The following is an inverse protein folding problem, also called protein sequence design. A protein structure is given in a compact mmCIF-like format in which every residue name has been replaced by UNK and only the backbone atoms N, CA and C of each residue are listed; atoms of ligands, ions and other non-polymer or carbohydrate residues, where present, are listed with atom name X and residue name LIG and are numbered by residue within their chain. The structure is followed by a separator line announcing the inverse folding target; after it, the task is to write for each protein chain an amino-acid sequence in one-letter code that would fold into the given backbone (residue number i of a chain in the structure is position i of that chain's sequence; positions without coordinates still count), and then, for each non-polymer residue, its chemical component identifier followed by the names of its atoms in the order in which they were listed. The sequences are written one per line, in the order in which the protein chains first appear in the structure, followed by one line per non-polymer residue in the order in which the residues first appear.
data_IF_334535042010
#
_entry.id   IF_334535042010
#
_cell.length_a   1.000
_cell.length_b   1.000
_cell.length_c   1.000
_cell.angle_alpha   90.00
_cell.angle_beta   90.00
_cell.angle_gamma   90.00
#
_symmetry.space_group_name_H-M   'P 1'
#
loop_
_entity.id
_entity.type
_entity.pdbx_description
1 polymer ?
#
# COMPACT_ATOMS: atom_id res chain seq x y z
N UNK A 1 4.62 -10.34 5.13
CA UNK A 1 5.56 -9.21 4.13
C UNK A 1 4.85 -8.32 3.97
N UNK A 2 5.13 -6.89 3.77
CA UNK A 2 3.97 -5.87 3.46
C UNK A 2 4.30 -5.69 1.47
N UNK A 3 3.32 -5.34 1.11
CA UNK A 3 3.22 -4.46 -0.66
C UNK A 3 4.80 -4.01 -0.59
N UNK A 4 5.09 -4.31 -1.65
CA UNK A 4 6.54 -3.63 -2.39
C UNK A 4 5.76 -2.42 -3.25
N UNK A 5 4.70 -2.57 -4.12
CA UNK A 5 3.76 -1.85 -5.06
C UNK A 5 2.31 -2.47 -4.62
N UNK A 6 1.82 -0.67 -4.82
CA UNK A 6 0.40 -0.55 -4.79
C UNK A 6 0.01 -0.12 -6.66
N UNK A 7 -0.99 -1.15 -6.66
CA UNK A 7 -2.01 -0.79 -8.05
C UNK A 7 -3.67 -0.23 -8.11
N UNK A 8 -3.67 0.59 -9.15
CA UNK A 8 -4.93 0.61 -8.91
C UNK A 8 -5.53 0.94 -10.62
N UNK A 9 -7.05 1.42 -10.49
CA UNK A 9 -7.61 2.33 -12.09
C UNK A 9 -7.54 3.60 -12.07
N UNK A 10 -6.92 4.20 -11.21
CA UNK A 10 -6.78 5.53 -11.38
C UNK A 10 -8.00 6.86 -11.41
N UNK A 11 -9.11 5.91 -10.77
CA UNK A 11 -10.34 6.73 -10.74
C UNK A 11 -10.33 7.50 -9.42
N UNK A 12 -11.47 8.67 -9.29
CA UNK A 12 -11.42 9.66 -8.39
C UNK A 12 -11.53 8.91 -6.99
N UNK A 13 -11.50 8.89 -5.60
CA UNK A 13 -11.87 8.83 -4.29
C UNK A 13 -10.56 7.48 -3.95
N UNK A 14 -11.07 6.28 -4.11
CA UNK A 14 -10.19 5.06 -3.49
C UNK A 14 -9.21 4.74 -4.46
N UNK A 15 -9.49 4.57 -5.09
CA UNK A 15 -8.15 4.27 -6.81
C UNK A 15 -7.17 5.31 -6.60
N UNK A 16 -7.40 6.53 -6.05
CA UNK A 16 -6.64 7.38 -6.38
C UNK A 16 -5.47 7.46 -4.95
N UNK A 17 -6.60 7.43 -4.02
CA UNK A 17 -6.24 7.24 -2.69
C UNK A 17 -5.40 5.98 -2.30
N UNK A 18 -5.24 4.97 -2.92
CA UNK A 18 -3.81 4.25 -3.07
C UNK A 18 -2.60 4.20 -3.74
N UNK A 19 -2.77 4.88 -4.89
CA UNK A 19 -1.69 5.49 -5.66
C UNK A 19 -1.05 6.81 -4.70
N UNK A 20 -1.98 7.50 -3.68
CA UNK A 20 -1.03 8.29 -3.24
C UNK A 20 -0.41 7.90 -1.57
N UNK A 21 -1.20 7.02 -1.35
CA UNK A 21 -0.65 6.20 -0.19
C UNK A 21 0.70 5.47 -0.66
N UNK A 22 0.40 4.67 -1.50
CA UNK A 22 1.89 4.51 -2.18
C UNK A 22 3.10 5.22 -2.45
N UNK A 23 2.80 6.15 -3.11
CA UNK A 23 4.05 7.68 -3.11
C UNK A 23 4.41 8.11 -1.61
N UNK A 24 3.42 8.30 -1.33
CA UNK A 24 3.80 8.65 0.27
C UNK A 24 4.69 7.74 1.11
N UNK A 25 4.63 6.67 1.05
CA UNK A 25 4.83 5.11 1.67
C UNK A 25 6.65 4.95 0.71
N UNK A 26 6.76 5.57 -0.05
CA UNK A 26 8.24 4.94 -1.33
C UNK A 26 7.72 4.03 -1.90
N UNK A 27 6.46 3.36 -2.09
CA UNK A 27 6.27 2.11 -2.69
C UNK A 27 6.12 2.50 -4.15
N UNK A 28 6.21 1.41 -4.91
CA UNK A 28 5.78 0.99 -6.92
C UNK A 28 4.61 2.02 -6.76
N UNK A 29 4.47 2.26 -7.64
CA UNK A 29 3.11 2.87 -8.35
C UNK A 29 2.86 1.96 -9.08
N UNK A 30 1.18 1.85 -9.99
CA UNK A 30 0.96 1.37 -11.16
C UNK A 30 -0.35 0.80 -11.50
N UNK A 31 -0.67 0.38 -12.09
CA UNK A 31 -1.90 -0.33 -12.91
C UNK A 31 -2.48 0.26 -14.22
N UNK A 32 -3.73 -0.20 -14.37
CA UNK A 32 -4.16 -0.22 -15.85
C UNK A 32 -5.36 0.50 -15.57
N UNK A 33 -5.34 1.82 -15.96
CA UNK A 33 -6.48 2.78 -16.28
C UNK A 33 -7.45 2.45 -17.49
N UNK A 34 -8.56 2.96 -17.56
CA UNK A 34 -9.07 3.17 -19.01
C UNK A 34 -8.77 3.71 -20.23
N UNK A 35 -8.80 2.86 -21.04
CA UNK A 35 -8.19 3.04 -22.51
C UNK A 35 -8.23 4.36 -23.08
N UNK A 36 -8.96 5.17 -22.44
CA UNK A 36 -9.25 6.85 -22.68
C UNK A 36 -8.94 7.46 -21.49
N UNK A 37 -8.08 7.02 -20.66
CA UNK A 37 -7.51 7.38 -19.08
C UNK A 37 -8.49 8.69 -18.70
N UNK A 38 -10.05 8.41 -18.65
CA UNK A 38 -10.86 9.45 -18.16
C UNK A 38 -11.43 8.70 -16.73
N UNK A 39 -11.16 9.77 -15.43
CA UNK A 39 -11.94 9.38 -14.26
C UNK A 39 -13.30 10.14 -14.71
N UNK A 40 -14.05 10.62 -13.23
CA UNK A 40 -15.28 11.15 -13.04
C UNK A 40 -14.86 13.00 -13.29
N UNK A 41 -13.51 13.12 -12.85
CA UNK A 41 -13.09 14.66 -13.09
C UNK A 41 -12.70 15.57 -14.56
N UNK A 42 -12.37 14.43 -15.77
CA UNK A 42 -12.22 13.88 -17.18
C UNK A 42 -11.18 13.27 -17.25
N UNK A 43 -10.29 13.77 -18.49
CA UNK A 43 -9.61 13.28 -19.05
C UNK A 43 -8.13 13.68 -17.99
N UNK A 44 -7.49 12.18 -17.31
CA UNK A 44 -6.27 12.66 -15.87
C UNK A 44 -4.84 11.90 -16.82
N UNK A 45 -4.59 11.71 -18.25
CA UNK A 45 -3.36 10.71 -18.52
C UNK A 45 -2.08 11.06 -18.20
N UNK A 46 -1.87 12.96 -17.51
CA UNK A 46 -0.51 13.03 -17.53
C UNK A 46 -0.17 12.76 -15.47
N UNK A 47 -1.29 12.85 -14.71
CA UNK A 47 -1.30 12.78 -13.56
C UNK A 47 -1.49 11.03 -13.51
N UNK A 48 -2.29 9.81 -14.17
CA UNK A 48 -1.92 8.69 -14.54
C UNK A 48 -0.86 7.77 -14.56
N UNK A 49 -0.18 8.54 -15.82
CA UNK A 49 1.14 8.35 -16.10
C UNK A 49 2.39 8.27 -15.31
N UNK A 50 2.16 9.84 -14.42
CA UNK A 50 3.26 10.22 -13.10
C UNK A 50 3.35 8.87 -11.85
N UNK A 51 2.02 8.34 -12.29
CA UNK A 51 1.58 7.02 -10.92
C UNK A 51 2.22 5.73 -11.47
N UNK A 52 2.52 5.59 -12.98
CA UNK A 52 3.00 4.42 -13.59
C UNK A 52 1.64 3.84 -14.54
N UNK A 53 0.95 4.19 -14.79
CA UNK A 53 -0.51 3.75 -15.02
C UNK A 53 -0.08 3.49 -16.31
N UNK A 54 -1.20 2.35 -17.33
CA UNK A 54 -0.60 1.92 -18.56
C UNK A 54 -2.57 1.79 -18.81
N UNK A 55 -2.69 2.42 -20.62
CA UNK A 55 -3.51 2.76 -21.08
C UNK A 55 -4.57 1.04 -21.12
N UNK A 56 -5.42 0.38 -20.31
CA UNK A 56 -6.11 -0.53 -20.63
C UNK A 56 -6.59 -1.13 -22.17
N UNK A 57 -6.94 -2.37 -22.60
CA UNK A 57 -7.71 -2.25 -23.69
C UNK A 57 -9.34 -1.11 -23.47
N UNK A 58 -9.62 -1.00 -24.95
CA UNK A 58 -10.63 -0.79 -25.54
C UNK A 58 -11.93 -1.43 -24.85
N UNK A 59 -13.03 -0.80 -24.05
CA UNK A 59 -13.76 -1.08 -23.17
C UNK A 59 -15.03 0.06 -23.69
N UNK A 60 -16.30 -1.05 -24.24
CA UNK A 60 -17.68 -0.21 -24.10
C UNK A 60 -18.21 0.44 -23.32
N UNK A 61 -17.65 -0.37 -22.22
CA UNK A 61 -18.33 0.18 -20.80
C UNK A 61 -17.20 0.67 -19.77
N UNK A 62 -16.07 1.09 -20.76
CA UNK A 62 -14.83 1.75 -20.27
C UNK A 62 -14.37 1.23 -18.73
N UNK A 63 -14.77 0.73 -17.87
CA UNK A 63 -14.50 0.11 -16.66
C UNK A 63 -14.41 -1.22 -16.40
N UNK A 64 -14.83 -1.77 -16.41
CA UNK A 64 -15.21 -3.43 -16.49
C UNK A 64 -13.65 -4.15 -17.01
N UNK A 65 -12.96 -4.23 -18.47
CA UNK A 65 -11.39 -4.36 -18.69
C UNK A 65 -10.56 -4.12 -17.90
N UNK A 66 -10.37 -2.80 -17.66
CA UNK A 66 -9.27 -2.49 -16.52
C UNK A 66 -9.55 -3.00 -15.08
N UNK A 67 -10.47 -2.70 -14.87
CA UNK A 67 -11.21 -3.49 -13.19
C UNK A 67 -10.81 -5.18 -12.90
N UNK A 68 -10.52 -5.86 -14.15
CA UNK A 68 -10.19 -6.86 -14.42
C UNK A 68 -8.86 -6.95 -14.16
N UNK A 69 -8.00 -6.51 -15.25
CA UNK A 69 -6.65 -6.59 -15.32
C UNK A 69 -6.30 -6.28 -14.16
N UNK A 70 -6.49 -5.34 -13.30
CA UNK A 70 -5.64 -4.63 -11.71
C UNK A 70 -6.25 -5.81 -10.93
N UNK A 71 -7.31 -6.88 -10.59
CA UNK A 71 -6.75 -7.31 -9.96
C UNK A 71 -6.32 -9.04 -10.30
N UNK A 72 -6.27 -8.80 -12.09
CA UNK A 72 -5.53 -9.97 -12.22
C UNK A 72 -3.73 -9.98 -12.34
N UNK A 73 -3.37 -8.63 -12.26
CA UNK A 73 -1.83 -8.41 -12.07
C UNK A 73 -1.63 -7.74 -9.96
N UNK A 74 -2.90 -8.03 -9.29
CA UNK A 74 -2.45 -8.40 -8.46
C UNK A 74 -2.18 -9.13 -7.25
N UNK A 75 -1.52 -9.87 -6.16
CA UNK A 75 -1.57 -10.72 -5.40
C UNK A 75 -2.93 -10.70 -4.80
N UNK A 76 -3.71 -9.32 -3.99
CA UNK A 76 -4.56 -9.08 -3.53
C UNK A 76 -5.65 -8.02 -3.56
N UNK A 77 -6.80 -7.94 -3.71
CA UNK A 77 -7.13 -6.56 -3.44
C UNK A 77 -8.14 -6.08 -2.26
N UNK A 78 -7.73 -5.25 -2.14
CA UNK A 78 -8.49 -3.76 -0.99
C UNK A 78 -9.69 -3.59 -1.57
N UNK A 79 -10.53 -3.89 -0.89
CA UNK A 79 -12.16 -3.06 -1.41
C UNK A 79 -12.57 -1.82 -0.15
N UNK A 80 -12.08 -0.40 -0.50
CA UNK A 80 -12.65 0.10 0.23
C UNK A 80 -14.13 1.17 -0.32
N UNK A 81 -15.28 1.24 0.89
CA UNK A 81 -16.57 2.36 0.63
C UNK A 81 -17.35 1.35 0.62
N UNK A 82 -18.48 1.94 -0.34
CA UNK A 82 -19.39 0.94 -0.69
C UNK A 82 -19.33 -0.23 -0.98
N UNK A 83 -19.21 -1.74 -0.69
CA UNK A 83 -19.17 -2.61 -0.87
C UNK A 83 -20.60 -3.21 -1.77
N UNK A 84 -21.29 -2.87 -1.45
CA UNK A 84 -22.67 -2.61 -2.42
C UNK A 84 -22.91 -1.75 -3.54
N UNK A 85 -21.98 -1.32 -3.63
CA UNK A 85 -21.87 -0.54 -5.01
C UNK A 85 -21.70 -1.57 -6.24
N UNK A 86 -22.18 -1.26 -7.66
CA UNK A 86 -21.55 -1.77 -8.64
C UNK A 86 -20.50 -1.92 -9.17
N UNK A 87 -19.53 -1.14 -8.91
CA UNK A 87 -18.28 -1.33 -8.89
C UNK A 87 -17.49 -2.25 -8.10
N UNK A 88 -17.86 -1.90 -6.75
CA UNK A 88 -16.97 -2.86 -5.42
C UNK A 88 -17.55 -4.04 -6.11
N UNK A 89 -19.03 -4.57 -6.22
CA UNK A 89 -19.28 -6.02 -6.70
C UNK A 89 -18.72 -6.65 -7.89
N UNK A 90 -18.35 -5.93 -8.80
CA UNK A 90 -17.91 -6.01 -10.23
C UNK A 90 -16.30 -6.76 -10.03
N UNK A 91 -15.67 -6.00 -9.00
CA UNK A 91 -14.59 -6.41 -8.40
C UNK A 91 -14.27 -7.50 -7.74
N UNK A 92 -14.95 -7.61 -6.84
CA UNK A 92 -15.55 -8.76 -6.18
C UNK A 92 -15.66 -9.89 -7.36
N UNK A 93 -16.42 -9.73 -7.43
CA UNK A 93 -16.91 -10.86 -9.17
C UNK A 93 -15.34 -11.51 -9.72
N UNK A 94 -14.70 -10.31 -10.03
CA UNK A 94 -13.16 -10.80 -10.56
C UNK A 94 -12.32 -11.23 -9.86
N UNK A 95 -12.39 -11.08 -8.32
CA UNK A 95 -11.27 -11.30 -7.55
C UNK A 95 -11.71 -12.88 -7.42
N UNK A 96 -13.01 -13.30 -7.23
CA UNK A 96 -13.62 -14.68 -7.32
C UNK A 96 -13.44 -15.40 -8.16
N UNK A 97 -13.71 -14.95 -9.64
CA UNK A 97 -13.40 -16.17 -11.21
C UNK A 97 -11.72 -15.94 -10.97
N UNK A 98 -10.95 -14.95 -10.64
CA UNK A 98 -9.28 -15.52 -10.90
C UNK A 98 -8.34 -15.79 -9.62
N UNK A 99 -9.27 -15.90 -8.83
CA UNK A 99 -9.08 -17.42 -7.77
C UNK A 99 -8.20 -15.79 -6.84
N UNK A 100 -8.23 -14.68 -6.97
CA UNK A 100 -7.16 -14.12 -6.02
C UNK A 100 -8.03 -13.45 -4.77
N UNK A 101 -7.23 -13.47 -3.74
CA UNK A 101 -7.49 -12.78 -2.39
C UNK A 101 -7.84 -11.46 -2.68
N UNK A 102 -9.23 -11.26 -1.74
CA UNK A 102 -9.80 -9.63 -1.19
C UNK A 102 -10.00 -9.59 0.08
N UNK A 103 -9.98 -8.62 0.28
CA UNK A 103 -10.73 -7.90 1.80
C UNK A 103 -11.23 -6.57 1.24
N UNK A 104 -12.76 -6.09 2.39
CA UNK A 104 -13.43 -5.13 2.32
C UNK A 104 -13.32 -4.40 3.91
N UNK A 105 -13.37 -3.31 3.33
CA UNK A 105 -13.20 -2.03 4.35
C UNK A 105 -12.82 -2.84 6.49
N UNK A 106 -11.24 -2.89 5.83
CA UNK A 106 -10.55 -3.83 7.57
C UNK A 106 -10.30 -2.60 8.08
N UNK A 107 -10.44 -3.22 9.60
CA UNK A 107 -9.41 -1.84 10.33
C UNK A 107 -7.41 -2.09 9.96
N UNK A 108 -6.65 -1.24 10.13
CA UNK A 108 -5.87 -1.33 10.21
C UNK A 108 -4.87 -2.58 10.41
N UNK A 109 -5.33 -3.36 11.50
CA UNK A 109 -4.72 -4.54 12.24
C UNK A 109 -5.17 -5.65 11.36
N UNK A 110 -6.26 -5.63 11.14
CA UNK A 110 -6.93 -6.67 10.56
C UNK A 110 -6.23 -6.79 8.61
N UNK A 111 -6.18 -5.74 8.20
CA UNK A 111 -5.33 -5.23 6.61
C UNK A 111 -3.90 -5.75 6.70
N UNK A 112 -3.50 -5.56 7.99
CA UNK A 112 -1.85 -6.26 8.27
C UNK A 112 -2.05 -7.63 8.50
N UNK A 113 -2.62 -8.20 9.08
CA UNK A 113 -2.80 -9.53 9.35
C UNK A 113 -3.02 -10.30 7.89
N UNK A 114 -4.12 -9.37 7.19
CA UNK A 114 -4.34 -10.30 6.02
C UNK A 114 -3.44 -10.14 4.99
N UNK A 115 -2.74 -9.09 4.58
CA UNK A 115 -1.44 -9.12 3.85
C UNK A 115 -0.48 -9.84 4.17
N UNK A 116 -0.24 -10.11 5.53
CA UNK A 116 0.98 -11.17 5.79
C UNK A 116 0.49 -12.33 5.47
N UNK A 117 -0.26 -12.78 5.80
CA UNK A 117 -1.44 -14.55 5.53
C UNK A 117 -1.46 -14.68 4.35
N UNK A 118 -1.56 -13.29 3.58
CA UNK A 118 -2.06 -13.51 1.80
C UNK A 118 -0.77 -13.60 1.07
N UNK A 119 0.21 -13.34 1.87
CA UNK A 119 1.57 -12.62 0.88
C UNK A 119 1.50 -11.73 0.25
N UNK A 120 0.71 -10.59 0.22
CA UNK A 120 0.70 -10.06 -0.57
C UNK A 120 1.67 -8.64 -1.18
N UNK A 121 2.42 -9.20 -2.39
CA UNK A 121 3.45 -7.96 -2.54
C UNK A 121 3.35 -7.19 -3.60
N UNK A 122 2.12 -7.21 -4.12
CA UNK A 122 1.68 -6.49 -5.51
C UNK A 122 -0.20 -6.21 -4.57
N UNK A 123 -0.11 -5.17 -4.07
CA UNK A 123 -1.96 -5.04 -3.58
C UNK A 123 -2.69 -3.65 -4.82
N UNK A 124 -3.94 -4.42 -5.17
CA UNK A 124 -5.01 -3.68 -5.76
C UNK A 124 -5.55 -2.45 -4.85
N UNK A 125 -5.69 -1.77 -4.99
CA UNK A 125 -6.94 -0.69 -4.45
C UNK A 125 -7.75 -0.45 -5.00
N UNK A 126 -9.19 -0.85 -4.74
CA UNK A 126 -10.17 -0.71 -5.40
C UNK A 126 -10.99 -0.18 -4.57
N UNK A 127 -12.33 1.13 -5.26
CA UNK A 127 -13.18 1.09 -4.32
C UNK A 127 -14.66 2.21 -5.12
N UNK A 128 -15.19 2.98 -4.12
CA UNK A 128 -15.95 4.04 -5.08
C UNK A 128 -14.96 5.50 -5.15
N UNK A 129 -15.88 5.64 -6.33
CA UNK A 129 -15.54 7.53 -6.54
C UNK A 129 -15.84 8.37 -5.67
N UNK A 130 -15.17 9.71 -5.47
CA UNK A 130 -14.87 10.54 -4.48
C UNK A 130 -16.41 11.62 -4.67
N UNK A 131 -16.95 11.43 -5.49
CA UNK A 131 -18.63 11.61 -5.49
C UNK A 131 -19.81 10.80 -5.01
N UNK A 132 -19.16 9.58 -4.76
CA UNK A 132 -20.43 8.73 -4.11
C UNK A 132 -19.81 8.61 -2.92
N UNK A 133 -18.77 8.54 -2.37
CA UNK A 133 -18.73 8.08 -1.14
C UNK A 133 -17.46 9.41 -0.48
N UNK A 134 -18.39 10.22 -0.31
CA UNK A 134 -17.41 11.74 -0.23
C UNK A 134 -16.53 11.30 0.74
N UNK A 135 -15.50 11.69 1.49
CA UNK A 135 -14.36 11.17 2.24
C UNK A 135 -13.54 10.13 1.81
N UNK A 136 -13.80 9.37 1.25
CA UNK A 136 -12.90 7.91 0.82
C UNK A 136 -11.61 7.95 0.56
N UNK A 137 -11.16 9.13 -0.05
CA UNK A 137 -10.32 9.39 -0.24
C UNK A 137 -9.13 9.73 0.75
N UNK A 138 -9.36 10.41 1.89
CA UNK A 138 -8.32 10.24 2.74
C UNK A 138 -8.83 9.72 4.16
N UNK A 139 -9.81 8.59 3.95
CA UNK A 139 -9.43 7.58 4.70
C UNK A 139 -9.52 6.29 4.41
N UNK A 140 -9.14 6.33 3.00
CA UNK A 140 -8.34 5.59 2.48
C UNK A 140 -6.90 5.07 2.54
N UNK A 141 -6.34 6.58 2.01
CA UNK A 141 -4.85 7.18 2.66
C UNK A 141 -4.18 6.56 3.79
N UNK A 142 -5.52 7.10 4.70
CA UNK A 142 -5.65 7.31 6.25
C UNK A 142 -4.72 5.53 6.54
N UNK A 143 -5.94 4.69 6.25
CA UNK A 143 -5.83 3.47 6.21
C UNK A 143 -4.75 2.54 6.00
N UNK A 144 -4.36 3.09 4.68
CA UNK A 144 -3.13 2.44 3.83
C UNK A 144 -1.65 2.71 4.65
N UNK A 145 -2.02 3.87 5.16
CA UNK A 145 -0.46 4.64 6.35
C UNK A 145 -0.55 4.21 7.47
N UNK A 146 -1.50 3.93 7.98
CA UNK A 146 -1.25 3.34 9.49
C UNK A 146 -1.06 1.79 9.42
N UNK A 147 -1.77 1.20 8.09
CA UNK A 147 -1.45 -0.39 8.24
C UNK A 147 0.30 -0.89 7.38
N UNK A 148 0.66 -0.20 6.15
CA UNK A 148 1.49 -0.63 5.84
C UNK A 148 2.89 0.01 6.81
N UNK A 149 3.81 -0.29 7.36
CA UNK A 149 4.72 0.07 7.94
C UNK A 149 5.79 -0.38 7.10
N UNK A 150 6.63 0.30 6.19
CA UNK A 150 7.68 -0.38 5.21
C UNK A 150 8.91 -0.01 6.20
N UNK A 151 9.61 -1.28 5.96
CA UNK A 151 11.30 -1.19 6.66
C UNK A 151 11.79 -0.05 5.96
N UNK A 152 12.25 0.30 7.23
CA UNK A 152 13.71 1.67 7.03
C UNK A 152 14.56 0.96 7.87
N UNK A 153 16.09 1.21 6.85
CA UNK A 153 16.97 0.87 6.96
C UNK A 153 17.83 2.14 8.13
N UNK A 154 18.20 1.36 9.54
CA UNK A 154 18.65 2.11 10.90
C UNK A 154 20.03 1.63 10.74
N UNK A 155 21.01 3.16 11.47
CA UNK A 155 22.06 2.77 11.56
C UNK A 155 21.91 2.44 12.75
N UNK A 156 22.49 1.15 13.21
CA UNK A 156 22.09 0.79 15.21
C UNK A 156 23.80 0.95 15.29
N UNK A 157 24.28 1.48 16.00
CA UNK A 157 25.70 2.02 16.94
C UNK A 157 25.56 1.47 18.29
N UNK A 158 26.23 0.63 19.12
CA UNK A 158 26.03 0.12 20.51
C UNK A 158 27.01 1.08 21.21
N UNK A 159 26.68 2.12 21.87
CA UNK A 159 27.31 3.31 23.04
C UNK A 159 28.37 2.34 23.89
N UNK A 160 28.47 1.02 23.90
CA UNK A 160 29.61 0.45 24.89
C UNK A 160 30.82 -0.06 24.05
N UNK A 161 30.43 -0.41 22.70
CA UNK A 161 32.13 -1.22 22.08
C UNK A 161 31.78 -0.60 20.88
N UNK A 162 30.78 0.69 20.28
CA UNK A 162 30.82 0.89 19.00
C UNK A 162 31.06 0.25 17.67
N UNK A 163 30.41 -1.18 18.50
CA UNK A 163 29.94 -1.90 17.04
C UNK A 163 28.78 -1.11 16.45
N UNK A 164 28.78 -1.30 14.55
CA UNK A 164 28.22 -0.82 13.91
C UNK A 164 27.23 -2.36 13.21
N UNK A 165 25.50 -1.84 13.24
CA UNK A 165 25.00 -2.74 12.20
C UNK A 165 24.17 -2.19 11.68
N UNK A 166 23.92 -2.43 10.76
CA UNK A 166 22.65 -2.13 9.52
C UNK A 166 21.64 -3.02 9.85
N UNK A 167 20.12 -2.16 10.42
CA UNK A 167 18.99 -3.41 10.45
C UNK A 167 18.30 -3.08 9.61
N UNK A 168 17.02 -3.43 9.75
CA UNK A 168 15.65 -3.40 9.04
C UNK A 168 14.36 -3.25 9.82
N UNK A 169 13.74 -2.50 10.08
CA UNK A 169 12.82 -2.25 10.55
C UNK A 169 11.83 -1.47 10.59
N UNK A 170 10.49 -2.03 10.89
CA UNK A 170 9.31 -1.14 10.51
C UNK A 170 9.73 0.16 11.41
N UNK A 171 8.80 1.52 11.63
CA UNK A 171 8.90 2.20 12.40
C UNK A 171 8.04 1.90 13.77
N UNK A 172 7.48 0.84 14.32
CA UNK A 172 6.23 0.19 14.86
C UNK A 172 7.64 -0.77 15.63
N UNK A 173 8.13 -1.45 15.06
CA UNK A 173 9.37 -2.12 15.52
C UNK A 173 10.06 -1.67 16.42
N UNK A 174 10.58 -0.26 15.63
CA UNK A 174 11.61 0.55 15.91
C UNK A 174 11.24 0.99 17.22
N UNK A 175 10.21 1.39 17.53
CA UNK A 175 9.73 2.09 18.63
C UNK A 175 9.20 1.20 19.55
N UNK A 176 8.76 0.01 19.02
CA UNK A 176 8.83 -1.52 20.55
C UNK A 176 9.88 -1.40 21.11
N UNK A 177 11.43 -1.44 20.16
CA UNK A 177 12.45 -1.77 20.84
C UNK A 177 13.24 -0.51 21.22
N UNK A 178 12.81 0.14 21.46
CA UNK A 178 12.78 1.95 21.76
C UNK A 178 12.45 1.85 23.18
N UNK A 179 10.93 1.53 23.54
CA UNK A 179 10.46 1.16 24.67
C UNK A 179 11.19 0.09 25.36
N UNK A 180 10.99 -0.90 24.93
CA UNK A 180 11.48 -2.34 25.90
C UNK A 180 12.70 -2.44 26.41
N UNK A 181 13.52 -0.96 26.07
CA UNK A 181 15.04 -0.67 26.82
C UNK A 181 15.97 -1.54 25.55
N UNK A 182 15.71 -1.29 24.26
CA UNK A 182 16.73 -1.38 23.99
C UNK A 182 17.00 -3.01 23.48
N UNK A 183 17.98 -3.02 22.18
CA UNK A 183 18.50 -4.75 21.51
C UNK A 183 19.66 -5.20 22.45
N UNK A 184 19.81 -6.51 21.80
CA UNK A 184 21.50 -7.05 22.98
C UNK A 184 22.37 -7.28 22.09
N UNK A 185 23.02 -6.62 22.14
CA UNK A 185 24.55 -6.49 21.46
C UNK A 185 25.22 -7.59 21.33
N UNK A 186 25.23 -8.93 20.63
CA UNK A 186 25.65 -9.47 20.14
C UNK A 186 27.27 -9.41 19.79
N UNK A 187 28.00 -8.15 19.94
CA UNK A 187 29.42 -7.97 19.85
C UNK A 187 30.14 -7.78 21.19
N UNK A 188 28.95 -7.52 22.37
CA UNK A 188 29.35 -7.25 23.70
C UNK A 188 28.69 -7.57 25.14
N UNK A 189 27.53 -8.44 24.33
CA UNK A 189 26.45 -9.04 25.31
C UNK A 189 26.19 -8.56 26.16
N UNK A 190 26.04 -7.00 26.24
CA UNK A 190 25.26 -6.27 26.76
C UNK A 190 23.54 -5.39 26.28
N UNK A 191 23.00 -5.83 27.34
CA UNK A 191 21.85 -5.67 26.80
C UNK A 191 22.03 -3.18 27.21
N UNK A 192 22.40 -2.33 25.93
CA UNK A 192 22.31 -1.35 26.30
C UNK A 192 21.60 -0.32 25.83
N UNK A 193 21.45 1.25 25.73
CA UNK A 193 20.59 1.90 24.87
C UNK A 193 21.86 2.09 23.65
N UNK A 194 21.02 1.61 22.33
CA UNK A 194 21.78 1.90 20.89
C UNK A 194 21.49 3.53 20.54
N UNK A 195 22.27 3.70 19.62
CA UNK A 195 21.47 5.00 19.17
C UNK A 195 21.34 4.50 18.02
N UNK A 196 20.18 4.52 17.28
CA UNK A 196 20.21 4.41 15.85
C UNK A 196 19.86 5.00 15.73
N UNK A 197 19.88 5.46 14.15
CA UNK A 197 19.89 6.96 13.85
C UNK A 197 19.26 6.44 11.84
N UNK A 198 18.03 6.95 11.63
CA UNK A 198 18.37 6.65 10.32
C UNK A 198 18.88 6.92 9.69
N UNK A 199 18.95 6.03 8.27
CA UNK A 199 20.25 5.91 7.49
C UNK A 199 20.12 7.26 6.81
N UNK A 200 19.14 7.67 6.46
CA UNK A 200 19.30 9.02 5.55
C UNK A 200 19.77 10.29 6.35
N UNK A 201 20.13 10.36 7.77
CA UNK A 201 20.38 10.94 8.08
C UNK A 201 21.90 11.45 8.21
N UNK A 202 22.91 10.52 8.10
CA UNK A 202 24.38 10.50 7.79
C UNK A 202 24.86 11.44 6.50
N UNK A 203 24.06 12.00 6.14
CA UNK A 203 24.81 12.84 5.06
C UNK A 203 25.19 14.15 4.97
#
# INVERSE_FOLDING_TARGET
MYPSKIISGGQTGADMAGLEAAAALELETGGTAPYNWMTEDGYKKPLLVSYGLVAGPYDPRTYPIRTKLNVQDSDGTLLTGNSSSPGSRLTRRYCIQEGKPWTENPTPENLRAWLRINAVHILNVAGNRESRNPGIFASTVKLLLETIDVLKSYDMVCLNCNARRNIELTEVYYQEEMDSGGILCTDCSITNQYLMVPFSSLQ
#
